data_IF_421908565006
#
_entry.id   IF_421908565006
#
_cell.length_a   1.000
_cell.length_b   1.000
_cell.length_c   1.000
_cell.angle_alpha   90.00
_cell.angle_beta   90.00
_cell.angle_gamma   90.00
#
_symmetry.space_group_name_H-M   'P 1'
#
loop_
_entity.id
_entity.type
_entity.pdbx_description
1 polymer ?
#
# COMPACT_ATOMS: atom_id res chain seq x y z
N UNK A 1 22.86 15.74 -7.09
CA UNK A 1 22.40 14.39 -6.55
C UNK A 1 20.69 14.28 -6.86
N UNK A 2 19.57 13.29 -7.05
CA UNK A 2 18.20 13.29 -7.24
C UNK A 2 18.04 12.68 -6.23
N UNK A 3 16.57 12.65 -5.51
CA UNK A 3 15.99 12.31 -4.32
C UNK A 3 14.54 12.05 -4.44
N UNK A 4 14.17 10.74 -3.66
CA UNK A 4 12.92 10.38 -4.06
C UNK A 4 12.22 11.40 -4.09
N UNK A 5 11.59 12.69 -3.61
CA UNK A 5 10.91 13.76 -4.15
C UNK A 5 11.19 13.94 -5.04
N UNK A 6 12.16 14.24 -5.70
CA UNK A 6 12.07 14.38 -7.07
C UNK A 6 11.85 13.47 -8.25
N UNK A 7 12.12 12.15 -7.87
CA UNK A 7 10.96 11.14 -8.41
C UNK A 7 9.73 11.09 -8.07
N UNK A 8 9.11 11.36 -7.19
CA UNK A 8 7.85 12.22 -7.45
C UNK A 8 7.25 13.03 -8.08
N UNK A 9 7.79 14.07 -8.33
CA UNK A 9 7.87 15.52 -8.84
C UNK A 9 7.76 14.52 -10.30
N UNK A 10 8.59 13.62 -10.94
CA UNK A 10 9.12 12.84 -12.27
C UNK A 10 7.69 12.05 -12.67
N UNK A 11 7.51 11.40 -11.62
CA UNK A 11 6.07 10.49 -11.75
C UNK A 11 5.12 11.55 -11.96
N UNK A 12 4.96 12.72 -11.39
CA UNK A 12 3.42 12.52 -11.60
C UNK A 12 3.74 13.80 -13.04
N UNK A 13 4.78 13.86 -13.72
CA UNK A 13 5.20 14.30 -14.86
C UNK A 13 4.37 13.63 -16.23
N UNK A 14 5.23 11.99 -15.75
CA UNK A 14 4.71 10.54 -16.66
C UNK A 14 3.20 10.33 -16.39
N UNK A 15 2.83 11.12 -14.92
CA UNK A 15 1.30 10.02 -15.08
C UNK A 15 0.55 11.60 -16.20
N UNK A 16 0.82 12.40 -16.25
CA UNK A 16 0.59 13.57 -16.76
C UNK A 16 0.26 12.79 -18.10
N UNK A 17 1.40 12.25 -18.84
CA UNK A 17 1.53 12.36 -20.36
C UNK A 17 1.24 10.76 -20.68
N UNK A 18 1.53 10.09 -20.04
CA UNK A 18 1.00 8.58 -20.38
C UNK A 18 0.20 7.84 -19.37
N UNK A 19 -0.54 8.58 -18.70
CA UNK A 19 -1.44 7.62 -17.66
C UNK A 19 -1.12 5.95 -17.47
N UNK A 20 0.37 6.04 -16.95
CA UNK A 20 0.44 4.43 -16.66
C UNK A 20 -0.41 3.61 -15.92
N UNK A 21 0.04 2.49 -15.52
CA UNK A 21 -0.54 1.32 -14.56
C UNK A 21 0.17 1.51 -13.18
N UNK A 22 1.30 1.77 -13.14
CA UNK A 22 2.56 2.15 -12.47
C UNK A 22 3.54 2.67 -12.45
N UNK A 23 4.27 3.08 -11.24
CA UNK A 23 5.50 3.71 -11.36
C UNK A 23 6.26 3.49 -10.75
N UNK A 24 7.86 2.57 -10.20
CA UNK A 24 8.06 2.32 -8.88
C UNK A 24 9.24 2.68 -9.65
N UNK A 25 10.01 3.80 -8.14
CA UNK A 25 11.37 3.81 -8.32
C UNK A 25 11.95 3.01 -7.75
N UNK A 26 13.81 2.29 -8.38
CA UNK A 26 14.36 1.09 -7.94
C UNK A 26 16.05 1.59 -7.79
N UNK A 27 17.09 0.83 -7.54
CA UNK A 27 18.37 1.30 -7.25
C UNK A 27 18.61 2.60 -5.78
N UNK A 28 19.47 2.86 -6.53
CA UNK A 28 20.15 4.07 -4.83
C UNK A 28 19.10 4.82 -4.46
N UNK A 29 18.33 5.87 -5.41
CA UNK A 29 17.31 6.58 -4.86
C UNK A 29 16.30 5.80 -4.42
N UNK A 30 15.96 4.59 -4.15
CA UNK A 30 14.91 3.38 -3.81
C UNK A 30 15.60 3.44 -2.19
N UNK A 31 16.60 2.74 -2.53
CA UNK A 31 17.68 2.44 -0.95
C UNK A 31 17.94 3.67 0.00
N UNK A 32 18.21 4.41 -0.39
CA UNK A 32 19.25 5.57 0.59
C UNK A 32 18.23 6.76 0.47
N UNK A 33 17.22 6.35 -0.51
CA UNK A 33 16.56 8.23 -0.46
C UNK A 33 17.28 9.34 -1.57
N UNK A 34 18.27 9.05 -2.03
CA UNK A 34 18.88 9.55 -3.33
C UNK A 34 20.02 8.70 -3.81
N UNK A 35 20.41 9.32 -4.80
CA UNK A 35 21.30 8.75 -6.11
C UNK A 35 21.77 9.63 -7.05
N UNK A 36 22.33 9.65 -8.09
CA UNK A 36 23.10 10.27 -9.29
C UNK A 36 22.00 10.03 -10.45
N UNK A 37 21.79 9.13 -10.69
CA UNK A 37 20.27 8.78 -11.59
C UNK A 37 19.31 8.56 -10.87
N UNK A 38 18.10 8.50 -11.80
CA UNK A 38 16.80 7.89 -11.42
C UNK A 38 16.48 6.74 -12.13
N UNK A 39 16.22 5.38 -11.72
CA UNK A 39 15.95 4.55 -11.91
C UNK A 39 14.20 4.55 -12.03
N UNK A 40 13.70 4.78 -13.19
CA UNK A 40 12.27 3.86 -13.42
C UNK A 40 11.48 2.90 -14.02
N UNK A 41 10.90 1.98 -13.16
CA UNK A 41 10.15 1.23 -13.57
C UNK A 41 9.13 1.06 -13.46
N UNK A 42 8.19 1.13 -15.31
CA UNK A 42 7.03 2.03 -15.65
C UNK A 42 6.30 1.03 -15.63
N UNK A 43 4.77 0.54 -15.68
CA UNK A 43 4.00 -0.59 -16.37
C UNK A 43 3.26 0.69 -17.02
N UNK A 44 2.72 0.10 -18.27
CA UNK A 44 1.68 0.52 -18.94
C UNK A 44 0.68 -0.63 -19.12
N UNK A 45 -0.69 -0.43 -19.82
CA UNK A 45 -1.46 -0.80 -19.77
C UNK A 45 -1.01 -1.38 -21.48
N UNK A 46 -1.67 -2.58 -21.92
CA UNK A 46 -1.08 -2.94 -23.51
C UNK A 46 -2.29 -2.36 -24.14
N UNK A 47 -3.09 -1.99 -23.76
CA UNK A 47 -4.08 -0.59 -24.83
C UNK A 47 -2.59 0.37 -25.78
N UNK A 48 -1.21 0.51 -24.82
CA UNK A 48 -0.81 1.90 -25.38
C UNK A 48 0.84 0.56 -25.33
N UNK A 49 1.18 0.86 -26.39
CA UNK A 49 2.44 0.97 -26.97
C UNK A 49 3.72 1.17 -26.23
N UNK A 50 4.14 0.46 -25.65
CA UNK A 50 6.07 0.93 -25.35
C UNK A 50 6.80 1.78 -26.28
N UNK A 51 6.76 2.04 -27.28
CA UNK A 51 7.37 2.52 -27.88
C UNK A 51 6.80 4.33 -28.29
N UNK A 52 5.60 4.14 -27.89
CA UNK A 52 4.82 5.56 -28.28
C UNK A 52 5.08 5.62 -26.83
N UNK A 53 4.73 5.44 -25.75
CA UNK A 53 5.04 5.79 -24.41
C UNK A 53 6.74 6.27 -24.24
N UNK A 54 7.48 5.66 -24.42
CA UNK A 54 8.95 6.03 -24.85
C UNK A 54 9.31 6.99 -25.71
N UNK A 55 9.07 7.44 -26.42
CA UNK A 55 8.73 8.66 -27.54
C UNK A 55 7.94 10.17 -26.71
N UNK A 56 7.07 9.97 -26.25
CA UNK A 56 6.46 10.76 -25.14
C UNK A 56 7.54 11.11 -24.01
N UNK A 57 7.44 10.51 -23.30
CA UNK A 57 8.88 10.47 -21.94
C UNK A 57 9.94 11.24 -22.41
N UNK A 58 10.57 10.46 -23.92
CA UNK A 58 11.90 11.43 -23.98
C UNK A 58 11.71 12.78 -24.20
N UNK A 59 10.28 12.91 -25.08
CA UNK A 59 10.00 14.42 -24.98
C UNK A 59 10.00 15.12 -24.31
N UNK A 60 9.14 14.79 -23.22
CA UNK A 60 8.59 15.68 -21.91
C UNK A 60 9.46 15.41 -20.94
N UNK A 61 10.14 14.54 -20.79
CA UNK A 61 11.44 14.45 -19.55
C UNK A 61 12.79 15.40 -19.87
N UNK A 62 13.10 15.72 -21.23
CA UNK A 62 13.47 16.31 -21.94
C UNK A 62 14.41 17.73 -21.04
N UNK A 63 13.39 18.38 -20.46
CA UNK A 63 13.97 19.32 -19.64
C UNK A 63 14.58 19.16 -18.03
N UNK A 64 14.40 17.62 -17.35
CA UNK A 64 14.73 17.54 -16.64
C UNK A 64 16.25 16.84 -16.71
N UNK A 65 16.84 15.93 -17.50
CA UNK A 65 17.95 15.82 -18.02
C UNK A 65 19.06 16.69 -17.67
N UNK A 66 19.02 17.58 -17.80
CA UNK A 66 19.65 18.59 -17.37
C UNK A 66 20.29 18.71 -15.59
N UNK A 67 19.77 18.44 -15.26
CA UNK A 67 20.02 17.96 -13.62
C UNK A 67 20.59 16.68 -12.92
N UNK A 68 19.32 15.41 -13.70
CA UNK A 68 20.73 14.24 -13.17
C UNK A 68 20.02 13.34 -14.56
N UNK A 69 20.40 11.71 -14.59
CA UNK A 69 19.89 11.12 -15.65
C UNK A 69 18.79 10.44 -15.21
N UNK A 70 17.94 10.13 -15.65
CA UNK A 70 16.67 9.30 -15.57
C UNK A 70 17.03 8.05 -16.95
N UNK A 71 16.83 6.71 -16.39
CA UNK A 71 16.66 5.80 -17.22
C UNK A 71 15.05 5.11 -16.75
N UNK A 72 14.42 5.16 -17.84
CA UNK A 72 12.75 4.87 -18.10
C UNK A 72 13.01 3.23 -18.30
N UNK A 73 12.75 2.13 -17.68
CA UNK A 73 12.57 0.94 -18.03
C UNK A 73 10.33 0.84 -18.00
N UNK A 74 10.29 0.84 -19.47
CA UNK A 74 8.75 0.91 -19.96
C UNK A 74 8.60 -0.34 -20.03
N UNK A 75 7.27 -0.88 -19.80
CA UNK A 75 6.75 -2.13 -20.10
C UNK A 75 5.33 -2.84 -20.46
N UNK A 76 4.96 -3.12 -21.24
CA UNK A 76 3.45 -3.56 -21.03
C UNK A 76 2.89 -4.56 -20.09
N UNK A 77 1.42 -4.47 -19.36
CA UNK A 77 1.64 -5.40 -18.28
C UNK A 77 1.72 -6.92 -18.93
N UNK A 78 1.28 -7.11 -19.90
CA UNK A 78 1.09 -8.47 -20.26
C UNK A 78 2.42 -9.61 -20.29
N UNK A 79 3.45 -8.08 -20.62
CA UNK A 79 5.37 -8.96 -21.00
C UNK A 79 5.66 -8.80 -19.40
N UNK A 80 5.06 -8.13 -18.53
CA UNK A 80 5.23 -8.28 -17.37
C UNK A 80 4.80 -9.12 -16.11
N UNK A 81 4.09 -9.83 -16.54
CA UNK A 81 3.41 -11.08 -16.45
C UNK A 81 3.82 -12.59 -16.89
N UNK A 82 4.22 -12.32 -18.10
CA UNK A 82 5.40 -13.27 -18.55
C UNK A 82 6.46 -13.46 -17.99
N UNK A 83 7.54 -12.39 -17.65
CA UNK A 83 8.84 -11.97 -17.25
C UNK A 83 8.57 -12.40 -15.91
N UNK A 84 7.63 -12.53 -15.22
CA UNK A 84 7.45 -12.22 -13.40
C UNK A 84 7.05 -14.27 -13.26
N UNK A 85 6.25 -14.79 -14.50
CA UNK A 85 6.18 -16.10 -14.46
C UNK A 85 7.11 -16.81 -14.61
N UNK A 86 8.18 -16.28 -15.73
CA UNK A 86 9.34 -17.08 -15.69
C UNK A 86 10.35 -16.84 -14.76
N UNK A 87 9.98 -16.06 -14.21
CA UNK A 87 11.21 -15.77 -12.68
C UNK A 87 12.24 -14.84 -12.79
N UNK A 88 11.85 -14.17 -13.87
CA UNK A 88 13.30 -13.29 -13.93
C UNK A 88 13.43 -12.68 -12.94
N UNK A 89 15.03 -12.72 -12.77
CA UNK A 89 15.99 -11.98 -11.83
C UNK A 89 15.55 -10.05 -11.80
N UNK A 90 15.25 -9.79 -12.46
CA UNK A 90 15.24 -8.28 -12.77
C UNK A 90 14.11 -7.73 -12.18
N UNK A 91 12.61 -8.40 -12.41
CA UNK A 91 11.67 -8.30 -11.63
C UNK A 91 11.69 -8.84 -10.23
N UNK A 92 12.56 -9.72 -9.93
CA UNK A 92 12.46 -10.48 -8.88
C UNK A 92 13.44 -8.84 -7.69
N UNK A 93 14.04 -8.22 -8.38
CA UNK A 93 15.07 -7.10 -8.18
C UNK A 93 13.62 -5.91 -7.88
N UNK A 94 12.98 -5.57 -8.58
CA UNK A 94 12.03 -4.57 -8.79
C UNK A 94 11.38 -4.79 -7.53
N UNK A 95 10.61 -6.17 -6.78
CA UNK A 95 9.57 -6.69 -6.77
C UNK A 95 10.72 -6.34 -4.51
N UNK A 96 11.40 -6.49 -4.63
CA UNK A 96 12.54 -6.87 -3.70
C UNK A 96 12.65 -5.19 -2.41
N UNK A 97 12.99 -4.47 -3.92
CA UNK A 97 13.57 -3.34 -3.67
C UNK A 97 13.22 -1.85 -4.42
N UNK A 98 11.90 -2.37 -4.79
CA UNK A 98 10.97 -0.85 -5.33
C UNK A 98 10.39 -0.32 -4.60
N UNK A 99 10.38 0.76 -4.84
CA UNK A 99 9.71 2.12 -3.91
C UNK A 99 8.57 3.07 -4.98
N UNK A 100 6.97 2.06 -5.08
CA UNK A 100 6.05 2.33 -5.92
C UNK A 100 6.06 4.31 -5.32
N UNK A 101 6.07 4.68 -6.24
CA UNK A 101 6.22 6.63 -6.52
C UNK A 101 4.43 6.58 -6.88
N UNK A 102 3.77 5.81 -7.40
CA UNK A 102 2.39 5.67 -8.15
C UNK A 102 1.55 4.09 -8.78
N UNK A 103 0.67 4.45 -8.31
CA UNK A 103 -0.47 3.07 -8.43
C UNK A 103 -1.92 3.50 -8.94
N UNK A 104 -2.38 3.17 -10.56
CA UNK A 104 -3.53 3.60 -10.81
C UNK A 104 -4.14 3.06 -9.98
N UNK A 105 -5.68 3.65 -9.73
CA UNK A 105 -6.43 3.77 -8.68
C UNK A 105 -6.04 2.84 -7.19
N UNK A 106 -4.96 2.93 -7.03
CA UNK A 106 -3.97 2.38 -5.63
C UNK A 106 -6.00 2.50 -4.31
N UNK A 107 -5.95 3.70 -4.35
CA UNK A 107 -7.16 4.20 -2.96
C UNK A 107 -8.16 3.13 -3.37
N UNK A 108 -8.51 2.76 -4.41
CA UNK A 108 -10.27 2.35 -4.61
C UNK A 108 -9.32 0.72 -4.47
N UNK A 109 -8.04 0.22 -4.78
CA UNK A 109 -7.66 -1.49 -4.57
C UNK A 109 -7.09 -1.09 -3.27
N UNK A 110 -7.02 -0.39 -2.89
CA UNK A 110 -6.89 -0.46 -0.92
C UNK A 110 -8.09 -0.90 -0.21
N UNK A 111 -9.51 -0.03 -0.63
CA UNK A 111 -10.87 -0.13 0.07
C UNK A 111 -11.23 -1.34 -0.72
N UNK A 112 -11.12 -2.02 -1.83
CA UNK A 112 -11.59 -3.03 -1.94
C UNK A 112 -11.13 -4.22 -1.04
N UNK A 113 -9.40 -4.61 -1.12
CA UNK A 113 -9.14 -5.00 -0.10
C UNK A 113 -9.49 -5.15 1.27
N UNK A 114 -9.59 -3.97 2.04
CA UNK A 114 -10.39 -3.68 2.95
C UNK A 114 -11.91 -4.24 3.25
N UNK A 115 -12.87 -4.43 2.62
CA UNK A 115 -13.76 -4.76 2.57
C UNK A 115 -13.89 -6.51 2.31
N UNK A 116 -12.88 -6.99 1.80
CA UNK A 116 -12.46 -8.42 1.43
C UNK A 116 -12.04 -8.81 2.37
N UNK A 117 -11.20 -8.47 3.46
CA UNK A 117 -10.48 -8.34 4.99
C UNK A 117 -12.14 -8.99 5.74
N UNK A 118 -12.92 -7.46 5.59
CA UNK A 118 -13.52 -7.35 6.42
C UNK A 118 -14.84 -8.41 6.09
N UNK A 119 -15.10 -9.17 4.70
CA UNK A 119 -16.18 -9.98 4.53
C UNK A 119 -15.28 -11.47 5.15
N UNK A 120 -14.05 -11.97 5.11
CA UNK A 120 -13.53 -13.05 5.59
C UNK A 120 -13.34 -13.35 6.84
N UNK A 121 -13.24 -11.89 7.79
CA UNK A 121 -13.53 -11.68 9.45
C UNK A 121 -14.79 -12.16 9.59
N UNK A 122 -16.17 -11.35 8.79
CA UNK A 122 -17.76 -12.02 9.16
C UNK A 122 -17.62 -13.51 8.95
N UNK A 123 -17.51 -14.44 7.93
CA UNK A 123 -17.64 -15.12 7.54
C UNK A 123 -16.77 -16.37 8.84
N UNK A 124 -15.20 -16.12 9.39
CA UNK A 124 -14.86 -16.37 10.46
C UNK A 124 -15.58 -16.75 11.48
N UNK A 125 -16.46 -15.41 11.56
CA UNK A 125 -16.94 -15.38 13.22
C UNK A 125 -18.25 -16.56 12.98
N UNK A 126 -18.87 -16.14 12.00
CA UNK A 126 -19.94 -17.02 11.49
C UNK A 126 -19.37 -18.86 11.97
N UNK A 127 -18.07 -19.34 11.37
CA UNK A 127 -17.79 -20.37 11.27
C UNK A 127 -16.75 -20.83 12.96
N UNK A 128 -17.18 -19.80 13.99
CA UNK A 128 -16.34 -19.99 15.19
C UNK A 128 -15.24 -19.65 15.37
N UNK A 129 -14.05 -19.63 13.83
CA UNK A 129 -12.86 -19.24 13.77
C UNK A 129 -12.29 -17.51 14.99
N UNK A 130 -12.77 -17.14 15.73
CA UNK A 130 -12.61 -16.18 16.44
C UNK A 130 -11.28 -15.59 16.70
N UNK A 131 -9.86 -16.29 16.81
CA UNK A 131 -8.35 -15.60 16.77
C UNK A 131 -9.06 -14.86 15.06
N UNK A 132 -8.89 -16.24 13.78
CA UNK A 132 -8.99 -15.32 12.79
C UNK A 132 -10.01 -14.36 12.43
N UNK A 133 -11.15 -14.53 12.91
CA UNK A 133 -11.78 -13.56 12.64
C UNK A 133 -11.69 -11.91 13.48
N UNK A 134 -11.30 -11.60 14.70
CA UNK A 134 -10.21 -10.84 15.19
C UNK A 134 -9.07 -10.04 14.14
N UNK A 135 -8.12 -11.22 13.37
CA UNK A 135 -7.17 -10.70 12.95
C UNK A 135 -7.46 -9.92 11.50
N UNK A 136 -8.73 -10.99 10.76
CA UNK A 136 -9.19 -9.99 9.44
C UNK A 136 -9.84 -8.86 9.94
N UNK A 137 -10.50 -8.57 10.99
CA UNK A 137 -11.20 -6.80 11.48
C UNK A 137 -10.17 -6.24 11.67
N UNK A 138 -8.79 -6.62 12.49
CA UNK A 138 -7.68 -5.43 12.22
C UNK A 138 -6.96 -4.81 10.54
N UNK A 139 -6.83 -6.11 10.21
CA UNK A 139 -6.33 -6.03 8.72
C UNK A 139 -7.33 -5.09 8.03
N UNK A 140 -8.82 -5.41 8.22
CA UNK A 140 -10.10 -4.44 7.47
C UNK A 140 -9.75 -3.16 7.60
N UNK A 141 -9.55 -2.59 9.13
CA UNK A 141 -9.42 -1.36 9.91
C UNK A 141 -8.29 -0.49 9.15
N UNK A 142 -7.05 -1.29 9.41
CA UNK A 142 -5.24 -1.01 8.98
C UNK A 142 -5.55 -0.77 7.23
N UNK A 143 -6.28 -1.22 6.67
CA UNK A 143 -6.15 -1.14 5.06
C UNK A 143 -6.83 -0.22 4.74
N UNK A 144 -8.74 0.27 4.82
CA UNK A 144 -9.41 1.13 4.70
C UNK A 144 -8.79 2.60 5.26
N UNK A 145 -8.10 2.49 6.44
CA UNK A 145 -7.63 3.95 7.15
C UNK A 145 -6.05 3.97 6.45
N UNK A 146 -5.19 2.96 6.10
CA UNK A 146 -4.44 3.63 4.59
C UNK A 146 -4.68 3.90 3.67
N UNK A 147 -5.75 3.52 3.22
CA UNK A 147 -6.74 4.14 1.96
C UNK A 147 -6.67 5.32 1.49
N UNK A 148 -7.22 6.05 2.69
CA UNK A 148 -7.74 7.31 3.10
C UNK A 148 -6.38 8.14 3.33
N UNK A 149 -5.09 7.29 3.90
CA UNK A 149 -3.53 8.10 3.68
C UNK A 149 -3.28 8.74 2.93
N UNK A 150 -3.10 7.44 1.95
CA UNK A 150 -2.95 6.99 0.59
C UNK A 150 -3.50 8.29 -0.78
N UNK A 151 -5.07 8.58 -0.30
CA UNK A 151 -5.92 9.95 -0.72
C UNK A 151 -5.15 10.97 -0.42
N UNK A 152 -4.88 11.16 0.41
CA UNK A 152 -4.14 12.32 0.80
C UNK A 152 -2.82 12.43 0.64
N UNK A 153 -1.91 11.55 0.28
CA UNK A 153 -0.71 11.83 -0.25
C UNK A 153 0.65 11.26 0.57
N UNK A 154 -0.14 10.69 1.37
CA UNK A 154 0.99 9.52 2.41
C UNK A 154 1.80 8.50 1.75
N UNK A 155 2.65 8.87 2.08
CA UNK A 155 3.57 7.35 1.72
C UNK A 155 3.73 6.11 2.65
N UNK A 156 2.98 4.96 1.99
CA UNK A 156 2.96 4.18 2.53
C UNK A 156 4.00 3.53 3.13
N UNK A 157 3.65 2.93 4.80
CA UNK A 157 4.59 2.72 5.35
C UNK A 157 4.50 1.32 6.27
N UNK A 158 5.07 0.26 6.05
CA UNK A 158 5.21 -1.12 6.72
C UNK A 158 4.94 -1.10 7.93
N UNK A 159 4.14 -0.28 8.38
CA UNK A 159 3.14 -0.30 9.97
C UNK A 159 1.39 -1.49 10.53
N UNK A 160 1.29 -2.25 11.35
CA UNK A 160 0.44 -2.78 11.42
C UNK A 160 -0.41 -2.12 12.62
N UNK A 161 0.29 -1.03 13.47
CA UNK A 161 -0.30 -0.60 14.37
C UNK A 161 -1.60 1.02 14.25
N UNK A 162 -2.21 0.42 15.21
CA UNK A 162 -3.60 1.50 14.63
C UNK A 162 -3.80 2.52 15.15
N UNK A 163 -3.27 2.45 16.29
CA UNK A 163 -2.87 3.82 17.24
C UNK A 163 -1.44 4.84 16.64
N UNK A 164 -0.23 4.47 15.89
CA UNK A 164 0.38 5.20 14.95
C UNK A 164 -0.32 5.70 13.42
N UNK A 165 -1.70 4.94 13.15
CA UNK A 165 -2.02 4.83 11.72
C UNK A 165 -3.23 6.37 11.86
N UNK A 166 -3.89 6.27 13.57
CA UNK A 166 -4.08 7.39 13.72
C UNK A 166 -3.84 8.51 14.06
N UNK A 167 -2.75 8.57 14.66
CA UNK A 167 -1.79 10.08 14.66
C UNK A 167 -1.45 10.05 13.19
N UNK A 168 -0.93 9.53 12.36
CA UNK A 168 -1.00 9.87 10.72
C UNK A 168 -2.15 10.79 10.21
N UNK A 169 -3.54 9.75 10.52
CA UNK A 169 -4.64 10.67 10.22
C UNK A 169 -4.95 11.72 10.83
N UNK A 170 -4.35 12.41 11.78
CA UNK A 170 -4.33 13.70 12.42
C UNK A 170 -3.90 14.25 12.05
N UNK A 171 -2.43 14.52 11.33
CA UNK A 171 -1.67 15.13 10.81
C UNK A 171 -1.86 15.46 9.45
N UNK A 172 -2.82 14.61 8.53
CA UNK A 172 -3.48 14.75 6.69
C UNK A 172 -5.00 15.17 7.70
N UNK A 173 -5.34 15.48 8.15
CA UNK A 173 -6.49 15.81 8.93
C UNK A 173 -8.02 14.58 8.69
N UNK A 174 -7.60 13.93 8.77
CA UNK A 174 -8.76 12.35 8.54
C UNK A 174 -9.24 12.24 9.57
N UNK A 175 -10.33 12.62 9.94
CA UNK A 175 -11.24 12.04 11.40
C UNK A 175 -11.41 10.16 10.79
N UNK A 176 -11.15 9.36 12.18
CA UNK A 176 -11.45 8.20 12.51
C UNK A 176 -12.34 8.50 13.57
N UNK A 177 -13.20 7.38 13.43
CA UNK A 177 -14.24 7.00 14.44
C UNK A 177 -14.01 6.30 15.85
N UNK A 178 -12.67 6.01 16.24
CA UNK A 178 -12.36 5.00 17.00
C UNK A 178 -11.75 5.83 18.15
N UNK A 179 -12.49 5.02 19.57
CA UNK A 179 -12.40 5.69 20.61
C UNK A 179 -10.72 5.14 20.92
N UNK A 180 -9.49 5.25 22.24
CA UNK A 180 -8.97 5.19 22.95
C UNK A 180 -8.85 3.64 23.01
N UNK A 181 -9.81 2.98 23.50
CA UNK A 181 -9.93 1.65 24.21
C UNK A 181 -10.14 0.82 23.53
N UNK A 182 -10.82 1.45 22.03
CA UNK A 182 -10.96 0.44 21.22
C UNK A 182 -9.42 0.65 20.11
N UNK A 183 -8.93 1.50 19.86
CA UNK A 183 -7.48 1.70 19.55
C UNK A 183 -6.80 0.31 20.23
N UNK A 184 -6.41 0.30 21.81
CA UNK A 184 -5.83 -0.46 22.43
C UNK A 184 -6.37 -2.04 22.08
N UNK A 185 -7.65 -2.25 21.85
CA UNK A 185 -8.30 -3.35 21.66
C UNK A 185 -7.90 -4.27 20.54
N UNK A 186 -8.35 -2.93 19.24
CA UNK A 186 -7.55 -3.66 18.28
C UNK A 186 -6.02 -3.64 17.72
N UNK A 187 -5.10 -3.06 18.52
CA UNK A 187 -3.64 -3.05 18.42
C UNK A 187 -2.75 -4.51 19.45
N UNK A 188 -3.81 -4.71 20.28
CA UNK A 188 -4.31 -6.14 21.00
C UNK A 188 -4.03 -7.23 20.83
N UNK A 189 -4.58 -7.62 19.46
CA UNK A 189 -5.31 -8.65 18.15
C UNK A 189 -3.95 -9.39 17.81
N UNK A 190 -2.75 -8.52 16.97
CA UNK A 190 -1.87 -8.32 16.71
C UNK A 190 -0.78 -9.18 18.30
N UNK A 191 -0.90 -9.34 19.17
CA UNK A 191 0.00 -9.46 19.99
C UNK A 191 -0.59 -11.35 20.56
N UNK A 192 -1.95 -11.59 20.41
CA UNK A 192 -2.04 -13.08 21.04
C UNK A 192 -1.52 -13.90 19.60
N UNK A 193 -0.88 -13.38 18.90
CA UNK A 193 -0.88 -14.22 17.67
C UNK A 193 0.48 -15.68 17.70
N UNK A 194 1.13 -15.32 18.31
CA UNK A 194 2.33 -16.31 18.74
C UNK A 194 1.94 -17.46 20.22
N UNK A 195 1.87 -18.79 20.19
CA UNK A 195 1.65 -19.53 21.07
C UNK A 195 2.51 -18.92 22.26
N UNK A 196 3.96 -18.59 22.05
CA UNK A 196 5.20 -18.30 23.04
C UNK A 196 4.21 -16.95 23.68
N UNK A 197 3.49 -16.00 23.17
CA UNK A 197 2.72 -14.96 23.56
C UNK A 197 2.03 -15.10 24.56
N UNK A 198 1.19 -16.41 25.09
CA UNK A 198 0.07 -17.30 24.91
C UNK A 198 0.77 -17.63 27.18
N UNK A 199 0.29 -16.84 27.60
CA UNK A 199 0.95 -17.55 28.96
C UNK A 199 1.80 -16.51 29.50
N UNK A 200 3.03 -15.99 28.62
CA UNK A 200 3.70 -14.92 28.69
C UNK A 200 3.20 -13.19 29.36
N UNK A 201 1.81 -13.19 29.04
CA UNK A 201 1.22 -12.05 29.17
C UNK A 201 -0.07 -12.64 30.23
N UNK A 202 -1.44 -11.75 30.02
CA UNK A 202 -2.30 -12.60 30.67
C UNK A 202 -3.74 -12.35 29.93
N UNK A 203 -2.95 -13.01 28.23
CA UNK A 203 -3.61 -12.43 27.22
C UNK A 203 -4.39 -13.91 26.77
N UNK A 204 -5.68 -14.14 27.50
CA UNK A 204 -6.18 -15.84 27.01
C UNK A 204 -6.45 -15.21 25.10
N UNK A 205 -6.86 -16.65 24.19
CA UNK A 205 -7.11 -16.02 23.18
C UNK A 205 -8.27 -15.63 23.05
N UNK A 206 -8.76 -14.70 21.97
CA UNK A 206 -9.72 -14.08 21.51
C UNK A 206 -11.15 -15.08 21.83
N UNK A 207 -11.93 -14.73 22.46
CA UNK A 207 -13.26 -15.62 22.58
C UNK A 207 -14.06 -14.49 21.15
N UNK A 208 -15.62 -15.26 21.47
CA UNK A 208 -16.58 -15.10 20.49
C UNK A 208 -16.61 -13.43 20.53
N UNK A 209 -16.80 -12.65 22.19
CA UNK A 209 -17.10 -11.49 22.28
C UNK A 209 -16.18 -10.67 21.89
N UNK A 210 -14.73 -10.93 22.16
CA UNK A 210 -14.13 -10.48 21.18
C UNK A 210 -13.71 -9.83 19.48
N UNK A 211 -14.53 -11.30 18.97
CA UNK A 211 -14.47 -11.59 17.73
C UNK A 211 -15.83 -10.65 17.17
N UNK A 212 -16.89 -10.83 17.97
CA UNK A 212 -18.13 -9.66 17.65
C UNK A 212 -17.55 -8.43 17.27
N UNK A 213 -17.00 -8.06 19.03
CA UNK A 213 -16.09 -6.46 19.01
C UNK A 213 -15.53 -6.06 17.75
N UNK A 214 -14.96 -6.95 17.06
CA UNK A 214 -13.85 -6.82 16.54
C UNK A 214 -14.47 -6.31 14.93
N UNK A 215 -15.15 -7.33 14.47
CA UNK A 215 -15.71 -7.29 13.78
C UNK A 215 -16.95 -5.82 13.35
N UNK A 216 -17.63 -5.28 14.61
CA UNK A 216 -17.98 -4.38 14.37
C UNK A 216 -17.53 -3.44 14.56
N UNK A 217 -16.43 -3.20 14.72
CA UNK A 217 -15.51 -1.81 14.54
C UNK A 217 -15.05 -1.96 13.59
N UNK A 218 -14.74 -2.93 12.78
CA UNK A 218 -14.15 -2.71 11.31
C UNK A 218 -14.94 -2.77 10.58
N UNK A 219 -16.83 -3.32 10.49
CA UNK A 219 -17.90 -2.93 9.50
C UNK A 219 -17.73 -0.99 10.12
N UNK A 220 -18.11 -0.54 11.49
CA UNK A 220 -17.94 0.76 11.55
C UNK A 220 -17.25 1.67 10.30
N UNK A 221 -15.79 1.36 11.05
CA UNK A 221 -14.76 2.03 10.60
C UNK A 221 -14.43 1.55 8.79
N UNK A 222 -14.66 1.07 7.90
CA UNK A 222 -14.41 0.13 6.88
C UNK A 222 -15.40 0.98 5.91
N UNK A 223 -17.10 1.35 6.65
CA UNK A 223 -18.02 1.80 6.32
C UNK A 223 -17.86 3.44 6.28
N UNK A 224 -16.92 4.08 6.93
CA UNK A 224 -16.67 5.46 7.63
C UNK A 224 -16.00 5.59 6.38
N UNK A 225 -14.41 4.62 6.30
CA UNK A 225 -13.30 4.99 5.25
C UNK A 225 -13.77 5.00 3.55
N UNK A 226 -15.16 4.48 3.27
CA UNK A 226 -15.50 4.32 2.04
C UNK A 226 -16.05 5.47 1.33
N UNK A 227 -16.18 6.65 2.67
CA UNK A 227 -17.01 8.03 2.16
C UNK A 227 -16.38 9.20 1.28
N UNK A 228 -14.77 8.56 0.65
CA UNK A 228 -13.81 9.27 0.20
C UNK A 228 -14.47 9.86 -1.31
#
# INVERSE_FOLDING_TARGET
MVTFDDAKKIAGEIVNQIQPLSIVVFGSVAREGYGNDLDLFIVIDDSLSRKVAIDTLHKHLKPFYKYFAIDEFVVEQSVLQEHYEKGSPFISTIIKEGRSVYMKNAVQEWLRQAEEELKISLYLLEGGFFKGACYHAQQAIEKSIKANLISKGWDLEKTHNVNRLIALCNEFNIHVSLTDDEIVFIDSIDKGRYPADIGLLPLDEPDKKDAIRATQIASRIVEEMKKI
#
